data_IF_685514330980
#
_entry.id   IF_685514330980
#
_cell.length_a   1.000
_cell.length_b   1.000
_cell.length_c   1.000
_cell.angle_alpha   90.00
_cell.angle_beta   90.00
_cell.angle_gamma   90.00
#
_symmetry.space_group_name_H-M   'P 1'
#
loop_
_entity.id
_entity.type
_entity.pdbx_description
1 polymer ?
#
# COMPACT_ATOMS: atom_id res chain seq x y z
N UNK A 1 21.42 -0.91 16.58
CA UNK A 1 19.87 -0.08 16.53
C UNK A 1 18.75 -0.36 16.97
N UNK A 2 18.13 -0.08 17.92
CA UNK A 2 16.76 -0.53 18.44
C UNK A 2 15.97 0.37 18.26
N UNK A 3 14.70 -0.20 17.10
CA UNK A 3 13.49 0.43 16.57
C UNK A 3 12.19 0.22 17.11
N UNK A 4 11.54 1.13 17.34
CA UNK A 4 10.32 0.68 17.67
C UNK A 4 9.34 1.41 17.02
N UNK A 5 8.16 0.41 16.63
CA UNK A 5 7.47 1.20 16.04
C UNK A 5 5.84 1.21 15.64
N UNK A 6 5.26 1.98 16.52
CA UNK A 6 3.89 2.71 16.54
C UNK A 6 3.00 1.95 15.10
N UNK A 7 2.14 1.32 15.63
CA UNK A 7 0.88 0.86 14.83
C UNK A 7 -0.20 2.13 14.72
N UNK A 8 -0.59 2.14 13.46
CA UNK A 8 -1.34 3.13 13.51
C UNK A 8 -3.15 2.91 14.29
N UNK A 9 -3.83 4.08 14.79
CA UNK A 9 -4.86 4.13 15.54
C UNK A 9 -5.86 2.69 15.56
N UNK A 10 -5.67 1.88 16.36
CA UNK A 10 -6.39 0.82 16.35
C UNK A 10 -5.86 -0.22 15.79
N UNK A 11 -5.10 -0.15 15.53
CA UNK A 11 -4.61 -1.36 14.38
C UNK A 11 -3.67 -2.06 15.23
N UNK A 12 -3.95 -3.69 14.69
CA UNK A 12 -3.50 -4.75 15.42
C UNK A 12 -3.04 -5.77 14.39
N UNK A 13 -1.99 -6.89 14.73
CA UNK A 13 -1.90 -7.98 13.95
C UNK A 13 -2.68 -8.66 13.51
N UNK A 14 -4.19 -9.00 14.39
CA UNK A 14 -4.75 -9.57 14.08
C UNK A 14 -6.03 -8.54 12.83
N UNK A 15 -5.77 -7.60 13.12
CA UNK A 15 -6.29 -6.69 12.60
C UNK A 15 -5.92 -6.75 10.53
N UNK A 16 -4.59 -6.92 10.85
CA UNK A 16 -3.82 -7.21 9.63
C UNK A 16 -3.73 -8.61 8.75
N UNK A 17 -4.54 -9.84 10.20
CA UNK A 17 -4.37 -11.21 9.63
C UNK A 17 -5.81 -10.96 9.13
N UNK A 18 -7.29 -10.39 9.62
CA UNK A 18 -8.49 -10.29 9.20
C UNK A 18 -8.26 -9.78 7.88
N UNK A 19 -7.66 -8.50 7.71
CA UNK A 19 -7.71 -8.04 6.24
C UNK A 19 -6.92 -8.73 5.13
N UNK A 20 -6.16 -9.76 5.43
CA UNK A 20 -5.21 -10.61 4.45
C UNK A 20 -4.08 -9.86 4.30
N UNK A 21 -3.61 -9.21 4.94
CA UNK A 21 -2.37 -8.26 4.96
C UNK A 21 -1.31 -8.72 5.71
N UNK A 22 -1.28 -9.72 7.05
CA UNK A 22 -0.21 -9.80 7.75
C UNK A 22 0.94 -10.13 7.15
N UNK A 23 0.97 -11.11 6.73
CA UNK A 23 2.34 -11.17 5.33
C UNK A 23 3.11 -9.62 4.88
N UNK A 24 1.89 -9.83 4.24
CA UNK A 24 2.61 -8.21 3.16
C UNK A 24 3.20 -7.25 4.30
N UNK A 25 2.51 -7.15 5.48
CA UNK A 25 3.12 -5.79 6.46
C UNK A 25 4.31 -6.02 7.31
N UNK A 26 4.22 -7.46 7.65
CA UNK A 26 5.30 -8.30 8.43
C UNK A 26 6.88 -8.07 7.67
N UNK A 27 6.52 -8.14 6.04
CA UNK A 27 8.00 -8.78 5.06
C UNK A 27 9.31 -7.72 5.11
N UNK A 28 8.69 -6.64 5.24
CA UNK A 28 9.34 -5.61 5.65
C UNK A 28 10.27 -5.11 6.79
N UNK A 29 9.65 -5.46 8.02
CA UNK A 29 10.17 -5.57 8.99
C UNK A 29 10.90 -6.56 9.26
N UNK A 30 10.59 -8.02 8.68
CA UNK A 30 11.52 -9.37 8.73
C UNK A 30 12.55 -8.66 8.40
N UNK A 31 12.52 -7.88 6.25
CA UNK A 31 13.54 -7.81 6.06
C UNK A 31 14.89 -6.64 6.84
N UNK A 32 14.36 -5.83 7.71
CA UNK A 32 14.81 -4.71 8.41
C UNK A 32 15.62 -5.42 9.56
N UNK A 33 14.80 -6.78 10.58
CA UNK A 33 15.01 -7.22 11.60
C UNK A 33 16.97 -7.95 11.26
N UNK A 34 17.43 -8.19 10.40
CA UNK A 34 18.90 -8.94 11.03
C UNK A 34 19.94 -7.29 10.93
N UNK A 35 19.33 -6.38 10.46
CA UNK A 35 20.55 -5.11 10.73
C UNK A 35 19.68 -4.44 11.79
N UNK A 36 19.60 -4.83 12.75
CA UNK A 36 18.54 -3.83 14.14
C UNK A 36 18.86 -5.23 15.51
N UNK A 37 19.40 -4.60 16.31
CA UNK A 37 19.36 -5.17 17.50
C UNK A 37 18.52 -5.35 18.47
N UNK A 38 17.21 -4.64 18.38
CA UNK A 38 16.12 -4.99 19.01
C UNK A 38 15.06 -4.57 17.98
N UNK A 39 14.01 -5.26 17.74
CA UNK A 39 12.60 -4.38 16.92
C UNK A 39 11.74 -4.63 17.76
N UNK A 40 10.52 -3.61 18.07
CA UNK A 40 9.44 -3.78 19.26
C UNK A 40 8.44 -3.20 18.21
N UNK A 41 7.03 -3.74 18.17
CA UNK A 41 5.43 -3.18 17.78
C UNK A 41 4.72 -2.41 19.02
N UNK A 42 4.40 -2.01 18.68
CA UNK A 42 3.31 -1.25 19.82
C UNK A 42 2.33 -1.40 19.18
N UNK A 43 1.14 -1.83 19.38
CA UNK A 43 0.10 -2.52 18.45
C UNK A 43 -1.41 -2.20 19.56
N UNK A 44 -2.25 -2.25 18.95
CA UNK A 44 -3.68 -1.94 19.69
C UNK A 44 -4.37 -2.78 19.94
N UNK A 45 -3.89 -4.29 19.69
CA UNK A 45 -4.84 -5.74 19.52
C UNK A 45 -4.03 -6.13 21.47
N UNK A 46 -4.81 -7.13 21.83
CA UNK A 46 -4.48 -7.80 23.04
C UNK A 46 -4.15 -9.49 22.90
N UNK A 47 -4.54 -10.24 23.38
CA UNK A 47 -4.49 -11.50 23.45
C UNK A 47 -3.52 -12.29 21.96
N UNK A 48 -4.85 -11.87 21.37
CA UNK A 48 -4.75 -12.82 19.58
C UNK A 48 -3.05 -12.09 19.24
N UNK A 49 -2.69 -10.44 19.34
CA UNK A 49 -1.47 -10.09 19.11
C UNK A 49 -0.45 -11.45 19.44
N UNK A 50 -0.31 -11.30 20.59
CA UNK A 50 0.23 -12.09 21.55
C UNK A 50 0.74 -13.67 20.88
N UNK A 51 -0.77 -14.30 20.59
CA UNK A 51 -0.39 -15.21 19.54
C UNK A 51 0.27 -15.58 18.31
N UNK A 52 -0.54 -14.01 17.89
CA UNK A 52 0.37 -13.88 16.62
C UNK A 52 2.15 -13.45 16.83
N UNK A 53 2.64 -13.18 17.49
CA UNK A 53 3.91 -12.58 17.94
C UNK A 53 4.89 -14.14 16.93
N UNK A 54 4.74 -15.14 17.38
CA UNK A 54 5.20 -16.28 16.87
C UNK A 54 5.52 -15.58 15.11
N UNK A 55 4.48 -15.34 14.40
CA UNK A 55 5.02 -15.18 12.92
C UNK A 55 5.86 -13.73 12.63
N UNK A 56 5.46 -13.04 13.96
CA UNK A 56 6.27 -12.15 13.76
C UNK A 56 7.87 -12.05 13.92
N UNK A 57 8.23 -13.11 14.01
CA UNK A 57 9.95 -13.75 13.86
C UNK A 57 11.12 -13.01 14.79
N UNK A 58 11.16 -12.83 15.98
CA UNK A 58 12.32 -12.02 16.44
C UNK A 58 11.53 -10.80 17.03
N UNK A 59 10.17 -10.17 16.36
CA UNK A 59 9.53 -8.88 16.72
C UNK A 59 9.00 -9.05 18.23
N UNK A 60 9.40 -7.99 19.12
CA UNK A 60 8.97 -7.87 20.09
C UNK A 60 7.80 -7.20 19.99
N UNK A 61 6.52 -7.62 20.72
CA UNK A 61 4.96 -6.88 20.60
C UNK A 61 4.40 -6.43 21.86
N UNK A 62 4.34 -5.26 21.79
CA UNK A 62 3.58 -4.80 23.04
C UNK A 62 2.09 -4.44 23.07
N UNK A 63 1.25 -5.24 23.37
CA UNK A 63 0.14 -5.30 23.02
C UNK A 63 -0.70 -4.53 24.24
N UNK A 64 -2.27 -3.73 23.85
CA UNK A 64 -3.10 -3.35 24.97
C UNK A 64 -3.41 -4.07 26.03
N UNK A 65 -2.90 -5.41 26.87
CA UNK A 65 -3.19 -6.23 27.51
C UNK A 65 -4.34 -5.52 28.71
N UNK A 66 -4.23 -4.16 29.09
CA UNK A 66 -5.68 -3.23 29.69
C UNK A 66 -7.03 -3.26 28.88
N UNK A 67 -7.00 -3.69 27.63
CA UNK A 67 -7.99 -3.55 27.08
C UNK A 67 -8.68 -2.38 26.89
N UNK A 68 -7.77 -1.20 27.16
CA UNK A 68 -8.49 0.13 26.86
C UNK A 68 -8.87 0.68 25.85
N UNK A 69 -9.80 1.59 25.27
CA UNK A 69 -10.11 2.00 24.48
C UNK A 69 -9.12 2.78 23.73
N UNK A 70 -9.12 2.73 22.15
CA UNK A 70 -8.23 3.16 21.36
C UNK A 70 -7.59 4.90 21.81
N UNK A 71 -8.50 5.22 21.61
CA UNK A 71 -7.80 6.47 22.02
C UNK A 71 -7.13 7.16 23.73
N UNK A 72 -7.77 6.43 24.58
CA UNK A 72 -7.15 6.50 25.87
C UNK A 72 -5.73 5.52 25.57
N UNK A 73 -5.75 4.69 25.26
CA UNK A 73 -3.95 3.56 24.85
C UNK A 73 -3.67 4.55 24.21
N UNK A 74 -3.89 5.22 23.24
CA UNK A 74 -2.57 5.89 22.45
C UNK A 74 -2.15 7.19 23.04
N UNK A 75 -2.68 7.71 24.55
CA UNK A 75 -2.02 8.45 25.37
C UNK A 75 -1.09 7.67 26.19
N UNK A 76 -1.58 6.85 26.83
CA UNK A 76 -1.19 6.09 27.88
C UNK A 76 -0.11 4.81 27.59
N UNK A 77 0.20 4.38 26.12
CA UNK A 77 0.48 3.48 25.89
C UNK A 77 2.17 3.67 25.81
N UNK A 78 2.80 5.48 26.19
CA UNK A 78 3.48 4.89 26.07
C UNK A 78 4.63 5.03 27.30
N UNK A 79 3.39 5.51 28.72
CA UNK A 79 4.20 5.54 29.65
C UNK A 79 3.69 4.25 30.35
N UNK A 80 2.52 2.61 29.67
CA UNK A 80 2.40 1.52 30.10
C UNK A 80 3.66 0.82 29.71
N UNK A 81 4.19 0.78 28.30
CA UNK A 81 5.41 0.76 27.72
C UNK A 81 6.74 1.32 27.89
N UNK A 82 7.08 1.94 28.96
CA UNK A 82 8.38 2.70 29.16
C UNK A 82 9.48 2.52 29.51
N UNK A 83 9.60 0.90 30.14
CA UNK A 83 10.78 -0.15 29.93
C UNK A 83 11.50 -0.06 29.04
N UNK A 84 10.44 -0.61 27.48
CA UNK A 84 11.00 -0.90 26.22
C UNK A 84 11.41 0.14 25.48
N UNK A 85 10.14 1.42 25.44
CA UNK A 85 10.65 2.20 25.08
C UNK A 85 11.61 3.54 25.32
N UNK A 86 12.29 3.42 26.57
CA UNK A 86 13.11 4.23 27.09
C UNK A 86 14.56 3.50 26.91
N UNK A 87 14.50 2.15 26.33
CA UNK A 87 15.33 1.32 25.25
C UNK A 87 15.76 2.05 24.05
N UNK A 88 14.79 1.86 23.42
CA UNK A 88 14.79 2.16 22.33
C UNK A 88 15.78 3.47 21.90
N UNK A 89 16.73 3.42 20.00
CA UNK A 89 17.13 4.10 19.52
C UNK A 89 16.32 5.57 18.97
N UNK A 90 15.35 4.57 18.12
CA UNK A 90 14.43 5.73 17.01
C UNK A 90 12.85 4.91 16.89
N UNK A 91 12.06 5.95 17.24
CA UNK A 91 10.83 5.90 16.95
C UNK A 91 10.44 5.47 15.53
N UNK A 92 9.14 4.84 15.15
CA UNK A 92 9.25 5.03 13.79
C UNK A 92 7.44 4.92 13.95
N UNK A 93 6.61 5.18 13.13
CA UNK A 93 5.13 5.38 12.54
C UNK A 93 4.92 4.27 11.73
N UNK A 94 4.02 3.56 11.79
CA UNK A 94 3.35 3.03 10.90
C UNK A 94 2.78 3.40 9.20
N UNK A 95 2.05 4.77 9.58
CA UNK A 95 0.80 5.62 9.08
C UNK A 95 1.15 6.82 9.81
N UNK A 96 0.18 7.77 9.63
CA UNK A 96 -0.31 8.94 10.34
C UNK A 96 -0.86 8.96 10.96
N UNK A 97 -1.79 7.85 11.10
CA UNK A 97 -3.20 7.87 11.77
C UNK A 97 -2.88 7.32 13.33
N UNK A 98 -2.85 8.16 14.29
CA UNK A 98 -2.09 7.66 15.38
C UNK A 98 -0.53 8.02 15.97
N UNK A 99 -0.35 8.64 15.32
CA UNK A 99 1.91 9.28 15.33
C UNK A 99 1.26 9.72 16.49
N UNK A 100 0.75 10.68 17.35
CA UNK A 100 0.13 11.29 18.39
C UNK A 100 1.23 10.19 19.39
N UNK A 101 0.84 9.12 19.42
CA UNK A 101 1.61 8.26 20.53
C UNK A 101 2.64 8.04 20.15
N UNK A 102 3.50 8.16 19.05
CA UNK A 102 4.70 8.49 19.09
C UNK A 102 4.85 9.68 18.89
N UNK A 103 4.75 10.64 18.99
CA UNK A 103 5.38 12.14 19.26
C UNK A 103 5.34 12.06 20.51
N UNK A 104 4.15 11.54 21.95
CA UNK A 104 3.88 11.39 23.22
C UNK A 104 5.58 10.94 23.58
N UNK A 105 5.67 9.91 23.02
CA UNK A 105 6.43 9.16 23.07
C UNK A 105 8.06 9.52 23.00
N UNK A 106 8.42 10.16 22.01
CA UNK A 106 9.44 11.00 21.74
C UNK A 106 9.63 12.38 22.83
N UNK A 107 8.66 12.73 22.93
CA UNK A 107 8.74 14.10 24.21
C UNK A 107 9.30 13.51 25.41
N UNK A 108 8.77 12.26 25.86
CA UNK A 108 9.06 11.52 27.09
C UNK A 108 10.08 11.17 26.98
N UNK A 109 11.07 10.37 26.02
CA UNK A 109 12.11 9.26 26.08
C UNK A 109 13.37 10.51 25.21
N UNK A 110 13.05 10.89 24.60
CA UNK A 110 14.07 11.98 23.90
C UNK A 110 14.57 11.40 22.73
N UNK A 111 14.07 10.56 22.23
CA UNK A 111 14.22 9.90 21.09
C UNK A 111 14.17 10.38 19.93
N UNK A 112 14.77 10.00 18.99
CA UNK A 112 14.08 10.03 17.13
C UNK A 112 13.31 9.50 17.03
N UNK A 113 12.50 10.50 15.87
CA UNK A 113 10.90 10.09 15.53
C UNK A 113 11.09 9.88 13.67
N UNK A 114 10.92 8.60 13.40
CA UNK A 114 10.51 8.66 11.54
C UNK A 114 8.80 8.74 11.24
N UNK A 115 8.50 9.79 11.26
CA UNK A 115 6.98 9.98 10.56
C UNK A 115 6.68 9.16 8.93
N UNK A 116 6.44 7.83 8.78
CA UNK A 116 5.80 7.57 7.96
C UNK A 116 4.67 7.94 6.87
N UNK A 117 4.20 8.27 5.83
CA UNK A 117 3.03 8.85 5.26
C UNK A 117 2.61 8.43 4.16
N UNK A 118 1.98 7.71 4.30
CA UNK A 118 1.48 6.81 2.61
C UNK A 118 0.23 7.40 2.24
N UNK A 119 -0.40 8.37 3.05
CA UNK A 119 -1.15 9.62 2.42
C UNK A 119 -1.95 10.42 3.42
N UNK A 120 -2.52 11.55 3.38
CA UNK A 120 -3.00 12.76 3.98
C UNK A 120 -4.30 12.53 4.74
N UNK A 121 -4.04 12.60 6.00
CA UNK A 121 -5.36 11.75 6.30
C UNK A 121 -6.53 13.01 5.98
N UNK A 122 -5.96 14.53 6.11
CA UNK A 122 -6.91 15.70 6.02
C UNK A 122 -7.43 15.45 4.45
N UNK A 123 -7.06 14.77 3.33
CA UNK A 123 -7.34 14.66 2.16
C UNK A 123 -8.54 13.58 2.00
N UNK A 124 -8.73 12.16 2.81
CA UNK A 124 -8.91 11.32 3.01
C UNK A 124 -10.30 12.22 3.65
N UNK A 125 -10.26 13.22 4.92
CA UNK A 125 -11.67 13.70 5.61
C UNK A 125 -12.17 14.21 4.86
N UNK A 126 -11.28 14.65 3.80
CA UNK A 126 -12.45 15.85 2.70
C UNK A 126 -13.43 14.51 1.94
N UNK A 127 -13.16 13.28 1.57
CA UNK A 127 -14.01 12.43 1.08
C UNK A 127 -15.00 12.02 2.18
N UNK A 128 -14.97 12.02 3.47
CA UNK A 128 -15.44 11.26 4.74
C UNK A 128 -16.78 11.97 5.52
N UNK A 129 -16.17 13.85 5.47
CA UNK A 129 -17.01 14.42 5.66
C UNK A 129 -17.21 16.08 4.89
N UNK A 130 -18.11 16.92 5.14
CA UNK A 130 -18.07 18.48 4.56
C UNK A 130 -18.19 19.21 5.54
N UNK A 131 -16.95 19.03 6.81
CA UNK A 131 -17.10 19.93 8.02
C UNK A 131 -15.98 20.64 7.62
N UNK A 132 -15.55 21.71 7.41
CA UNK A 132 -14.11 22.01 7.48
C UNK A 132 -13.91 22.43 8.89
N UNK A 133 -14.37 22.39 9.77
CA UNK A 133 -13.45 22.44 10.92
C UNK A 133 -12.87 20.83 11.39
N UNK A 134 -13.18 19.77 11.28
CA UNK A 134 -12.96 18.47 11.09
C UNK A 134 -11.24 18.46 10.37
N UNK A 135 -11.84 18.95 8.88
CA UNK A 135 -10.74 18.75 8.17
C UNK A 135 -9.47 19.92 8.39
N UNK A 136 -9.64 20.88 8.91
CA UNK A 136 -8.60 22.02 9.79
C UNK A 136 -8.25 21.53 11.01
N UNK A 137 -8.95 20.71 11.49
CA UNK A 137 -8.59 19.99 12.84
C UNK A 137 -7.23 18.68 12.51
N UNK A 138 -7.38 17.90 11.68
CA UNK A 138 -6.98 16.91 10.44
C UNK A 138 -5.53 18.02 10.29
N UNK A 139 -5.52 18.75 9.48
CA UNK A 139 -4.45 19.53 9.28
C UNK A 139 -3.27 20.07 10.27
N UNK A 140 -4.11 20.76 10.78
CA UNK A 140 -3.55 21.11 12.34
C UNK A 140 -2.61 19.83 12.97
N UNK A 141 -2.93 18.87 13.05
CA UNK A 141 -3.06 17.73 14.06
C UNK A 141 -1.30 16.96 12.94
N UNK A 142 -1.84 16.64 11.73
CA UNK A 142 -0.88 16.42 10.38
C UNK A 142 0.25 17.71 10.65
N UNK A 143 -0.13 18.76 10.12
CA UNK A 143 1.54 19.70 10.84
C UNK A 143 2.36 20.00 12.07
N UNK A 144 1.66 19.07 13.13
CA UNK A 144 2.18 18.79 13.87
C UNK A 144 2.93 17.72 14.81
N UNK A 145 2.78 16.55 13.96
CA UNK A 145 3.44 15.54 13.41
C UNK A 145 4.73 15.44 12.44
N UNK A 146 4.21 16.25 11.45
CA UNK A 146 5.26 16.48 10.87
C UNK A 146 6.35 17.04 11.45
N UNK A 147 6.09 18.36 11.67
CA UNK A 147 6.94 19.15 12.32
C UNK A 147 8.12 18.47 13.60
N UNK A 148 6.89 17.43 14.41
CA UNK A 148 7.48 16.39 15.62
C UNK A 148 8.51 15.29 14.80
N UNK A 149 8.54 15.10 13.89
CA UNK A 149 9.43 13.95 13.03
C UNK A 149 10.55 14.76 12.72
N UNK A 150 11.50 13.95 12.99
CA UNK A 150 13.03 14.21 12.69
C UNK A 150 13.47 14.06 11.30
N UNK A 151 12.70 12.77 10.67
CA UNK A 151 12.49 12.47 9.17
C UNK A 151 11.06 12.09 8.72
N UNK A 152 10.96 11.68 7.85
CA UNK A 152 9.42 12.34 6.72
C UNK A 152 9.64 10.82 5.95
N UNK A 153 9.14 10.06 6.08
CA UNK A 153 8.81 8.60 4.60
C UNK A 153 7.68 8.87 4.22
N UNK A 154 7.50 9.05 3.13
CA UNK A 154 6.64 9.33 1.85
C UNK A 154 6.49 8.35 0.72
N UNK A 155 5.25 8.24 -0.07
CA UNK A 155 5.59 6.56 -0.98
C UNK A 155 5.66 7.46 -2.12
N UNK A 156 5.73 8.60 -2.65
CA UNK A 156 6.11 9.19 -3.90
C UNK A 156 6.47 10.43 -3.71
N UNK A 157 7.28 10.84 -5.16
CA UNK A 157 7.40 12.31 -5.11
C UNK A 157 6.28 13.13 -5.40
N UNK A 158 5.69 13.43 -5.79
CA UNK A 158 4.46 14.03 -5.97
C UNK A 158 3.08 14.39 -4.70
N UNK A 159 3.23 13.39 -3.46
CA UNK A 159 3.23 13.30 -2.51
C UNK A 159 4.05 14.13 -1.28
N UNK A 160 5.61 13.61 -1.83
CA UNK A 160 6.71 14.94 -0.98
C UNK A 160 6.77 16.52 -1.41
N UNK A 161 6.43 16.44 -2.83
CA UNK A 161 6.27 17.69 -3.01
C UNK A 161 4.77 18.44 -2.10
N UNK A 162 4.08 17.85 -2.16
CA UNK A 162 2.82 18.46 -1.89
C UNK A 162 3.15 18.74 -0.66
N UNK A 163 3.20 17.67 0.27
CA UNK A 163 3.66 17.51 1.81
C UNK A 163 4.69 18.96 2.35
N UNK A 164 5.63 18.88 1.77
CA UNK A 164 6.82 19.68 1.77
C UNK A 164 6.02 21.31 1.33
N UNK A 165 5.36 21.80 0.43
CA UNK A 165 4.31 22.81 0.41
C UNK A 165 3.61 23.41 0.98
N UNK A 166 2.86 22.28 1.69
CA UNK A 166 1.66 22.45 2.26
C UNK A 166 1.81 22.57 3.91
N UNK A 167 2.44 21.97 4.22
CA UNK A 167 3.02 22.48 5.96
C UNK A 167 4.28 23.13 5.98
N UNK A 168 5.54 23.40 5.00
CA UNK A 168 6.24 24.22 5.15
C UNK A 168 7.50 23.58 5.86
N UNK A 169 7.94 22.48 5.15
CA UNK A 169 8.94 21.30 5.98
C UNK A 169 10.18 21.70 4.65
N UNK A 170 11.31 20.94 5.46
CA UNK A 170 12.56 20.85 5.22
C UNK A 170 12.52 19.99 4.39
N UNK A 171 12.70 20.33 3.17
CA UNK A 171 12.98 18.89 1.85
C UNK A 171 14.34 17.80 2.14
N UNK A 172 15.19 18.51 3.16
CA UNK A 172 16.46 17.24 3.59
C UNK A 172 15.46 16.25 4.59
N UNK A 173 14.47 16.08 5.23
CA UNK A 173 13.82 15.69 6.51
C UNK A 173 12.90 14.93 5.90
N UNK A 174 12.70 14.98 4.22
CA UNK A 174 11.73 14.26 3.69
C UNK A 174 12.47 13.57 2.65
N UNK A 175 12.25 11.89 2.99
CA UNK A 175 12.75 11.11 1.99
C UNK A 175 11.11 10.39 1.65
N UNK A 176 11.86 9.60 0.32
CA UNK A 176 10.62 8.96 -0.14
C UNK A 176 10.85 7.42 -0.68
N UNK A 177 10.35 6.66 0.16
CA UNK A 177 10.73 5.08 -0.07
C UNK A 177 9.22 4.47 -0.14
N UNK A 178 9.10 4.42 -1.58
CA UNK A 178 7.88 3.50 -2.32
C UNK A 178 6.75 2.53 -0.92
N UNK A 179 6.13 1.90 -1.68
CA UNK A 179 5.61 0.84 -1.31
C UNK A 179 6.83 -0.47 -1.82
N UNK A 180 6.59 -1.40 -1.25
CA UNK A 180 7.30 -2.60 -1.81
C UNK A 180 6.51 -4.37 -2.60
N UNK A 181 6.89 -4.72 -3.29
CA UNK A 181 6.51 -5.88 -3.61
C UNK A 181 7.63 -7.09 -3.71
N UNK A 182 7.14 -8.03 -3.10
CA UNK A 182 8.17 -9.31 -2.17
C UNK A 182 8.43 -9.90 -3.84
N UNK A 183 9.29 -10.11 -4.58
CA UNK A 183 9.95 -10.45 -5.38
C UNK A 183 10.03 -11.94 -5.70
N UNK A 184 10.29 -12.26 -4.33
CA UNK A 184 10.36 -13.55 -3.67
C UNK A 184 9.12 -14.77 -4.15
N UNK A 185 7.90 -14.14 -3.95
CA UNK A 185 6.73 -13.94 -4.33
C UNK A 185 5.87 -14.07 -5.26
N UNK A 186 6.61 -12.88 -5.59
CA UNK A 186 5.47 -12.18 -6.79
C UNK A 186 6.65 -12.42 -8.33
N UNK A 187 6.96 -13.25 -8.49
CA UNK A 187 7.90 -13.64 -9.81
C UNK A 187 6.69 -14.32 -11.25
N UNK A 188 7.85 -14.33 -11.79
CA UNK A 188 7.30 -15.03 -13.29
C UNK A 188 7.21 -16.47 -13.35
N UNK A 189 6.41 -17.23 -13.33
CA UNK A 189 6.34 -18.29 -13.07
C UNK A 189 6.00 -19.18 -14.54
N UNK A 190 6.88 -19.91 -15.05
CA UNK A 190 6.79 -20.17 -16.38
C UNK A 190 5.94 -21.53 -16.57
N UNK A 191 5.65 -22.45 -15.31
CA UNK A 191 4.61 -23.37 -14.78
C UNK A 191 3.07 -22.80 -15.33
N UNK A 192 2.88 -21.92 -14.97
CA UNK A 192 1.55 -21.36 -14.91
C UNK A 192 1.56 -20.83 -16.38
N UNK A 193 0.30 -21.73 -17.68
CA UNK A 193 -0.05 -21.33 -18.06
C UNK A 193 -1.37 -20.00 -18.55
N UNK A 194 -0.79 -19.21 -19.29
CA UNK A 194 -1.64 -17.75 -19.24
C UNK A 194 -2.70 -17.84 -20.39
N UNK A 195 -4.02 -17.44 -20.14
CA UNK A 195 -5.12 -17.62 -20.42
C UNK A 195 -5.29 -16.81 -21.48
N UNK A 196 -5.43 -16.76 -22.99
CA UNK A 196 -5.51 -15.65 -24.10
C UNK A 196 -6.31 -14.85 -23.53
N UNK A 197 -6.62 -13.68 -23.63
CA UNK A 197 -7.44 -12.47 -23.54
C UNK A 197 -8.37 -12.86 -22.29
N UNK A 198 -7.64 -13.19 -21.17
CA UNK A 198 -8.19 -12.91 -20.02
C UNK A 198 -6.97 -11.69 -19.00
N UNK A 199 -8.16 -10.70 -19.18
CA UNK A 199 -7.12 -9.30 -18.13
C UNK A 199 -8.16 -9.55 -16.99
N UNK A 200 -7.09 -8.93 -15.61
CA UNK A 200 -7.17 -9.06 -13.95
C UNK A 200 -7.11 -7.98 -14.12
N UNK A 201 -7.75 -7.77 -12.77
CA UNK A 201 -7.49 -6.42 -11.67
C UNK A 201 -7.68 -6.47 -10.15
N UNK A 202 -7.04 -6.20 -9.76
CA UNK A 202 -6.99 -6.38 -7.81
C UNK A 202 -7.13 -5.19 -7.24
N UNK A 203 -8.26 -4.83 -6.45
CA UNK A 203 -8.31 -4.12 -5.64
C UNK A 203 -9.98 -4.19 -5.06
N UNK A 204 -9.98 -3.14 -4.19
CA UNK A 204 -11.14 -3.30 -3.62
C UNK A 204 -12.01 -2.45 -4.24
N UNK A 205 -13.31 -2.79 -3.74
CA UNK A 205 -14.53 -2.92 -5.45
C UNK A 205 -15.41 -1.29 -4.67
N UNK A 206 -14.70 -0.24 -4.53
CA UNK A 206 -14.61 1.28 -3.92
C UNK A 206 -14.90 2.04 -5.37
N UNK A 207 -15.64 3.47 -5.35
CA UNK A 207 -16.02 3.77 -6.24
C UNK A 207 -14.28 4.33 -6.75
N UNK A 208 -13.02 5.01 -5.96
CA UNK A 208 -11.81 5.78 -6.30
C UNK A 208 -11.22 4.26 -7.20
N UNK A 209 -11.58 2.88 -7.03
CA UNK A 209 -10.54 2.19 -7.81
C UNK A 209 -11.49 1.63 -9.47
N UNK A 210 -13.28 2.64 -9.70
CA UNK A 210 -13.75 2.62 -11.09
C UNK A 210 -13.64 1.57 -12.06
N UNK A 211 -14.04 0.15 -10.75
CA UNK A 211 -14.30 -1.21 -11.66
C UNK A 211 -15.31 -1.06 -12.54
N UNK A 212 -16.68 -0.29 -12.10
CA UNK A 212 -17.81 0.10 -13.18
C UNK A 212 -17.18 0.97 -14.46
N UNK A 213 -16.35 1.39 -14.42
CA UNK A 213 -15.77 2.15 -16.15
C UNK A 213 -15.34 0.69 -16.72
N UNK A 214 -14.33 0.02 -16.39
CA UNK A 214 -13.73 -1.37 -16.62
C UNK A 214 -14.81 -2.14 -17.49
N UNK A 215 -15.79 -2.29 -16.63
CA UNK A 215 -16.86 -3.49 -17.00
C UNK A 215 -18.27 -2.93 -17.93
N UNK A 216 -18.38 -1.47 -18.65
CA UNK A 216 -18.59 -0.63 -18.91
C UNK A 216 -17.79 -0.88 -20.20
N UNK A 217 -16.76 -0.89 -20.30
CA UNK A 217 -15.44 -1.10 -21.39
C UNK A 217 -15.79 -2.61 -22.22
N UNK A 218 -16.01 -3.33 -21.37
CA UNK A 218 -15.75 -4.67 -21.62
C UNK A 218 -17.13 -5.20 -22.79
N UNK A 219 -18.19 -4.26 -23.06
CA UNK A 219 -19.15 -4.42 -23.53
C UNK A 219 -19.04 -4.36 -25.47
N UNK A 220 -18.29 -4.09 -25.82
CA UNK A 220 -17.49 -3.98 -26.98
C UNK A 220 -16.68 -4.57 -27.37
N UNK A 221 -15.72 -5.33 -25.87
CA UNK A 221 -14.91 -6.37 -26.58
C UNK A 221 -15.38 -7.74 -26.13
N UNK A 222 -15.71 -8.58 -27.53
CA UNK A 222 -15.98 -9.60 -26.93
C UNK A 222 -15.10 -10.98 -26.95
N UNK A 223 -15.17 -11.66 -26.37
CA UNK A 223 -14.40 -12.52 -26.01
C UNK A 223 -13.08 -12.42 -25.00
N UNK A 224 -13.26 -11.12 -24.35
CA UNK A 224 -12.39 -10.81 -23.25
C UNK A 224 -12.94 -11.35 -21.95
N UNK A 225 -12.35 -11.98 -21.18
CA UNK A 225 -12.63 -12.21 -19.72
C UNK A 225 -11.79 -11.58 -19.16
N UNK A 226 -12.65 -11.05 -17.69
CA UNK A 226 -12.09 -10.46 -16.63
C UNK A 226 -11.98 -11.55 -15.38
N UNK A 227 -10.97 -11.10 -14.64
CA UNK A 227 -10.98 -11.43 -13.19
C UNK A 227 -10.82 -10.47 -12.67
N UNK A 228 -11.85 -10.36 -11.42
CA UNK A 228 -11.66 -9.35 -10.28
C UNK A 228 -11.71 -9.86 -9.08
N UNK A 229 -10.29 -9.42 -8.41
CA UNK A 229 -9.58 -10.09 -7.38
C UNK A 229 -10.28 -8.82 -6.40
N UNK A 230 -10.62 -9.24 -4.90
CA UNK A 230 -11.36 -7.93 -4.16
C UNK A 230 -12.62 -8.03 -4.00
N UNK A 231 -12.99 -6.98 -2.90
CA UNK A 231 -14.18 -7.45 -2.06
C UNK A 231 -14.57 -5.64 -2.21
N UNK A 232 -15.75 -5.40 -1.94
CA UNK A 232 -16.18 -3.87 -1.24
C UNK A 232 -18.04 -3.53 -1.29
N UNK A 233 -18.22 -2.06 -1.16
CA UNK A 233 -19.25 -1.39 -1.26
C UNK A 233 -20.17 -1.90 -2.77
N UNK A 234 -19.30 -1.88 -3.57
CA UNK A 234 -19.96 -1.88 -4.89
C UNK A 234 -20.47 -3.11 -5.53
N UNK A 235 -19.76 -4.35 -4.61
CA UNK A 235 -19.92 -5.53 -5.68
C UNK A 235 -20.94 -6.45 -6.23
N UNK A 236 -21.65 -5.87 -5.26
CA UNK A 236 -23.60 -6.36 -5.48
C UNK A 236 -23.93 -5.65 -6.67
N UNK A 237 -23.87 -4.54 -7.06
CA UNK A 237 -24.17 -3.85 -8.31
C UNK A 237 -23.25 -4.11 -9.28
N UNK A 238 -22.19 -4.38 -9.52
CA UNK A 238 -21.07 -4.32 -10.57
C UNK A 238 -21.21 -5.99 -10.75
N UNK A 239 -21.84 -6.96 -9.78
CA UNK A 239 -22.44 -8.04 -10.20
C UNK A 239 -23.50 -8.37 -11.54
N UNK A 240 -24.76 -7.35 -10.94
CA UNK A 240 -26.44 -6.69 -11.83
C UNK A 240 -25.50 -6.08 -12.72
N UNK A 241 -24.69 -5.47 -13.12
CA UNK A 241 -24.04 -4.68 -14.35
C UNK A 241 -23.93 -5.66 -15.04
N UNK A 242 -22.47 -6.89 -15.41
CA UNK A 242 -22.07 -8.08 -15.73
C UNK A 242 -23.55 -8.68 -15.89
N UNK A 243 -24.00 -9.63 -15.48
CA UNK A 243 -25.68 -9.91 -15.40
C UNK A 243 -26.47 -9.41 -16.56
N UNK A 244 -26.55 -8.20 -16.47
CA UNK A 244 -27.55 -7.34 -17.58
C UNK A 244 -26.71 -7.37 -19.18
N UNK A 245 -25.27 -7.60 -18.70
CA UNK A 245 -24.92 -6.83 -19.71
C UNK A 245 -24.03 -8.51 -20.80
N UNK A 246 -24.44 -9.54 -20.35
CA UNK A 246 -24.24 -11.11 -19.84
C UNK A 246 -22.31 -10.99 -20.80
N UNK A 247 -21.90 -10.42 -19.94
CA UNK A 247 -20.27 -10.19 -20.01
C UNK A 247 -19.03 -11.39 -19.41
N UNK A 248 -18.50 -12.11 -19.34
CA UNK A 248 -17.69 -12.31 -19.00
C UNK A 248 -16.67 -12.73 -17.82
N UNK A 249 -17.37 -12.18 -16.96
CA UNK A 249 -16.89 -11.37 -15.30
C UNK A 249 -16.63 -12.61 -14.33
N UNK A 250 -15.41 -12.75 -13.95
CA UNK A 250 -15.46 -13.98 -12.57
C UNK A 250 -14.80 -12.88 -11.40
N UNK A 251 -15.82 -12.67 -10.24
CA UNK A 251 -15.44 -12.16 -9.16
C UNK A 251 -15.12 -13.03 -8.24
N UNK A 252 -13.43 -13.23 -7.78
CA UNK A 252 -12.98 -13.97 -7.10
C UNK A 252 -13.45 -13.17 -5.17
N UNK A 253 -13.72 -12.31 -5.16
CA UNK A 253 -13.77 -11.54 -3.76
C UNK A 253 -11.98 -11.62 -3.10
N UNK A 254 -12.30 -11.32 -1.75
CA UNK A 254 -10.94 -11.23 -1.03
C UNK A 254 -9.92 -12.44 -1.31
N UNK A 255 -8.69 -12.96 -2.19
CA UNK A 255 -8.41 -13.82 -1.72
C UNK A 255 -6.97 -14.02 -1.06
N UNK A 256 -6.18 -15.56 -0.20
CA UNK A 256 -4.92 -15.21 0.15
C UNK A 256 -3.72 -14.47 -0.45
N UNK A 257 -2.71 -13.45 0.08
CA UNK A 257 -1.90 -12.97 -0.72
C UNK A 257 -0.97 -13.54 -1.54
N UNK A 258 -0.56 -14.84 -0.97
CA UNK A 258 0.04 -16.14 -1.00
C UNK A 258 -0.77 -16.57 -2.36
N UNK A 259 -2.09 -16.66 -2.84
CA UNK A 259 -2.09 -16.83 -4.02
C UNK A 259 -2.52 -16.15 -5.09
N UNK A 260 -2.31 -14.81 -4.90
CA UNK A 260 -2.16 -13.32 -6.20
C UNK A 260 -1.37 -13.98 -7.22
N UNK A 261 -0.15 -14.32 -7.15
CA UNK A 261 0.83 -14.54 -7.55
C UNK A 261 0.52 -15.27 -8.84
N UNK A 262 -0.33 -16.67 -8.68
CA UNK A 262 -0.79 -17.53 -9.38
C UNK A 262 -1.58 -17.13 -10.35
N UNK A 263 -2.90 -16.36 -9.85
CA UNK A 263 -3.63 -15.62 -10.58
C UNK A 263 -3.49 -14.37 -11.62
N UNK A 264 -2.48 -14.05 -11.26
CA UNK A 264 -1.17 -12.63 -11.74
C UNK A 264 -0.94 -13.51 -12.92
N UNK A 265 -0.16 -14.51 -12.88
CA UNK A 265 1.26 -15.38 -13.74
C UNK A 265 -0.29 -16.23 -15.08
N UNK A 266 -1.48 -16.41 -14.40
CA UNK A 266 -2.84 -16.75 -15.47
C UNK A 266 -3.57 -15.63 -16.29
N UNK A 267 -3.72 -14.44 -16.15
CA UNK A 267 -3.51 -13.11 -17.03
C UNK A 267 -2.71 -13.43 -18.00
N UNK A 268 -2.98 -12.30 -19.01
CA UNK A 268 -2.51 -11.76 -20.12
C UNK A 268 -2.34 -10.64 -19.88
N UNK A 269 -3.40 -10.12 -19.31
CA UNK A 269 -2.92 -8.37 -18.91
C UNK A 269 -3.53 -8.01 -17.18
N UNK A 270 -2.90 -7.36 -17.32
CA UNK A 270 -3.21 -6.51 -15.22
C UNK A 270 -3.86 -5.13 -16.04
N UNK A 271 -4.80 -4.89 -15.32
CA UNK A 271 -5.48 -3.40 -15.64
C UNK A 271 -6.00 -2.48 -14.07
N UNK A 272 -5.24 -1.56 -13.82
CA UNK A 272 -5.91 -0.72 -12.42
C UNK A 272 -6.79 0.99 -12.79
N UNK A 273 -8.05 0.60 -13.49
CA UNK A 273 -8.29 1.09 -13.87
C UNK A 273 -8.83 2.39 -13.17
N UNK A 274 -7.55 3.04 -12.02
CA UNK A 274 -9.15 3.94 -10.79
C UNK A 274 -8.90 5.65 -11.18
N UNK A 275 -9.24 5.81 -10.73
CA UNK A 275 -10.05 7.63 -10.37
C UNK A 275 -8.85 8.14 -9.47
N UNK A 276 -7.80 7.46 -8.46
CA UNK A 276 -7.03 8.06 -7.45
C UNK A 276 -6.35 6.94 -7.07
N UNK A 277 -4.78 6.90 -7.35
CA UNK A 277 -3.90 6.27 -6.65
C UNK A 277 -2.79 6.96 -5.75
N UNK A 278 -2.59 6.49 -4.61
CA UNK A 278 -1.43 7.29 -3.70
C UNK A 278 0.28 6.30 -4.82
N UNK A 279 0.33 4.86 -4.43
CA UNK A 279 1.13 4.24 -4.42
C UNK A 279 0.96 2.56 -4.63
N UNK A 280 0.46 2.44 -5.39
CA UNK A 280 -0.51 0.98 -6.03
C UNK A 280 0.02 -0.28 -6.01
N UNK A 281 0.25 -0.95 -4.81
CA UNK A 281 1.13 -2.24 -5.18
C UNK A 281 0.81 -3.38 -5.62
N UNK A 282 -0.68 -3.39 -6.12
CA UNK A 282 -1.24 -4.38 -6.70
C UNK A 282 -0.65 -4.13 -8.55
N UNK A 283 -0.28 -3.01 -8.68
CA UNK A 283 0.48 -3.13 -10.10
C UNK A 283 2.10 -3.09 -10.02
N UNK A 284 2.72 -2.76 -8.60
CA UNK A 284 4.04 -3.60 -8.72
C UNK A 284 4.26 -5.30 -8.96
N UNK A 285 2.89 -5.81 -7.90
CA UNK A 285 2.46 -7.30 -7.72
C UNK A 285 2.59 -7.56 -9.04
N UNK A 286 1.65 -7.15 -10.12
CA UNK A 286 1.47 -7.46 -11.79
C UNK A 286 3.15 -7.33 -12.21
N UNK A 287 3.34 -6.24 -12.20
CA UNK A 287 4.82 -5.97 -12.64
C UNK A 287 6.00 -7.15 -12.28
N UNK A 288 6.34 -7.38 -11.39
CA UNK A 288 7.40 -8.01 -10.71
C UNK A 288 6.55 -9.71 -11.29
N UNK A 289 5.17 -9.83 -11.72
CA UNK A 289 5.07 -11.29 -11.92
C UNK A 289 5.18 -11.04 -13.59
N UNK A 290 5.85 -10.28 -14.24
CA UNK A 290 6.26 -10.15 -15.62
C UNK A 290 5.05 -9.94 -16.70
N UNK A 291 3.73 -9.52 -15.74
CA UNK A 291 2.54 -9.46 -16.57
C UNK A 291 2.49 -7.49 -17.41
N UNK A 292 2.22 -7.51 -18.10
CA UNK A 292 1.90 -6.79 -19.01
C UNK A 292 0.72 -5.75 -17.89
N UNK A 293 1.05 -4.60 -17.75
CA UNK A 293 0.04 -3.68 -16.89
C UNK A 293 -0.13 -2.49 -17.94
N UNK A 294 -1.80 -2.12 -17.48
CA UNK A 294 -2.65 -1.00 -17.69
C UNK A 294 -2.66 -0.04 -16.77
N UNK A 295 -3.06 1.33 -16.54
CA UNK A 295 -2.99 1.96 -16.06
C UNK A 295 -3.32 3.54 -15.89
N UNK A 296 -4.30 4.07 -15.44
CA UNK A 296 -4.48 5.55 -15.97
C UNK A 296 -4.44 6.52 -15.22
N UNK A 297 -3.95 7.32 -16.07
CA UNK A 297 -3.34 8.87 -16.34
C UNK A 297 -3.43 9.61 -15.24
N UNK A 298 -3.35 8.63 -13.72
CA UNK A 298 -3.68 9.70 -11.95
C UNK A 298 -2.47 9.53 -11.90
N UNK A 299 -2.24 10.58 -10.95
CA UNK A 299 -1.15 10.51 -10.25
C UNK A 299 -0.46 9.70 -9.40
N UNK A 300 -0.48 8.76 -8.88
CA UNK A 300 0.37 7.57 -8.13
C UNK A 300 0.65 6.53 -9.08
N UNK A 301 -0.13 6.31 -10.36
CA UNK A 301 -0.29 5.57 -11.28
C UNK A 301 1.11 6.04 -12.58
N UNK A 302 0.99 7.76 -12.77
CA UNK A 302 1.78 8.37 -13.43
C UNK A 302 3.60 8.08 -13.28
N UNK A 303 3.74 8.56 -12.02
CA UNK A 303 4.82 8.74 -10.85
C UNK A 303 5.50 7.04 -11.04
N UNK A 304 4.63 5.72 -11.45
CA UNK A 304 5.53 4.64 -11.74
C UNK A 304 5.42 3.99 -12.92
N UNK A 305 4.81 4.74 -13.88
CA UNK A 305 4.58 4.06 -15.58
C UNK A 305 5.06 4.66 -16.01
N UNK A 306 5.86 4.53 -16.94
CA UNK A 306 6.30 4.69 -17.98
C UNK A 306 5.64 4.69 -19.37
N UNK A 307 4.78 5.59 -19.87
CA UNK A 307 3.59 4.79 -21.01
C UNK A 307 4.48 4.22 -22.09
N UNK A 308 4.19 2.96 -22.78
CA UNK A 308 4.74 2.10 -24.14
C UNK A 308 6.30 1.16 -23.51
N UNK A 309 6.50 1.83 -22.51
CA UNK A 309 7.77 1.65 -21.83
C UNK A 309 7.49 0.29 -20.53
N UNK A 310 7.15 0.87 -19.13
CA UNK A 310 7.62 -0.15 -18.33
C UNK A 310 5.13 -0.30 -17.81
N UNK A 311 4.90 0.25 -18.69
CA UNK A 311 3.74 -0.39 -18.75
C UNK A 311 2.71 0.82 -20.10
N UNK A 312 1.35 0.57 -20.21
CA UNK A 312 0.28 1.51 -20.81
C UNK A 312 -0.77 2.40 -20.43
N UNK A 313 -0.60 3.54 -20.32
CA UNK A 313 -1.24 4.26 -19.61
C UNK A 313 -2.60 4.87 -20.54
N UNK A 314 -3.73 5.06 -19.89
CA UNK A 314 -4.72 5.38 -20.75
C UNK A 314 -5.51 6.52 -19.59
N UNK A 315 -6.89 7.19 -20.04
CA UNK A 315 -7.47 7.81 -19.02
C UNK A 315 -9.10 6.71 -18.66
N UNK A 316 -9.22 7.80 -17.17
CA UNK A 316 -10.52 6.67 -16.39
C UNK A 316 -12.14 6.50 -16.93
N UNK A 317 -11.99 7.08 -18.44
CA UNK A 317 -13.22 7.06 -19.11
C UNK A 317 -13.41 5.41 -19.57
N UNK A 318 -15.07 4.92 -19.48
CA UNK A 318 -14.94 3.22 -20.51
C UNK A 318 -14.00 3.32 -21.65
N UNK A 319 -14.33 4.23 -22.70
CA UNK A 319 -13.70 4.47 -23.61
C UNK A 319 -12.51 4.49 -23.80
N UNK A 320 -11.88 5.46 -23.19
CA UNK A 320 -10.26 5.24 -22.88
C UNK A 320 -10.18 3.74 -22.67
N UNK A 321 -10.41 3.42 -21.17
CA UNK A 321 -10.03 1.63 -21.08
C UNK A 321 -10.26 1.03 -21.83
N UNK A 322 -11.60 0.89 -22.82
CA UNK A 322 -11.72 0.26 -24.09
C UNK A 322 -10.50 0.15 -25.41
N UNK A 323 -10.27 1.10 -25.28
CA UNK A 323 -8.98 1.43 -26.64
C UNK A 323 -7.68 0.78 -25.74
N UNK A 324 -7.40 1.11 -25.01
CA UNK A 324 -6.18 0.48 -24.30
C UNK A 324 -6.17 -0.58 -23.76
N UNK A 325 -7.23 -1.55 -23.97
CA UNK A 325 -7.77 -2.96 -23.54
C UNK A 325 -7.24 -3.84 -25.14
N UNK A 326 -7.87 -3.10 -26.38
CA UNK A 326 -8.13 -3.13 -27.44
C UNK A 326 -6.62 -3.54 -27.93
N UNK A 327 -5.75 -2.22 -28.07
CA UNK A 327 -4.17 -1.88 -28.27
C UNK A 327 -3.72 -3.05 -27.35
N UNK A 328 -3.74 -3.00 -26.65
CA UNK A 328 -2.60 -3.65 -25.67
C UNK A 328 -3.13 -5.62 -26.03
N UNK A 329 -4.30 -6.18 -26.27
CA UNK A 329 -4.46 -7.06 -27.04
C UNK A 329 -4.17 -7.72 -28.10
N UNK A 330 -4.03 -6.71 -29.09
CA UNK A 330 -3.76 -7.11 -30.63
C UNK A 330 -2.57 -6.76 -30.67
N UNK A 331 -2.04 -5.78 -29.99
CA UNK A 331 -0.36 -5.67 -30.65
C UNK A 331 0.81 -6.39 -29.00
N UNK A 332 1.48 -7.72 -29.81
CA UNK A 332 2.26 -8.80 -29.13
C UNK A 332 2.90 -7.80 -28.82
N UNK A 333 4.00 -7.21 -29.50
CA UNK A 333 5.28 -6.68 -29.60
C UNK A 333 4.98 -5.48 -28.48
N UNK A 334 3.69 -5.00 -28.41
CA UNK A 334 4.12 -3.87 -27.56
C UNK A 334 3.76 -4.84 -25.64
N UNK A 335 3.03 -5.67 -25.86
CA UNK A 335 3.07 -6.35 -24.63
C UNK A 335 4.44 -6.99 -24.38
N UNK A 336 4.98 -7.67 -24.82
CA UNK A 336 6.10 -8.50 -24.54
C UNK A 336 7.36 -7.15 -24.34
N UNK A 337 7.39 -5.96 -24.97
CA UNK A 337 8.35 -5.17 -24.12
C UNK A 337 8.22 -4.58 -22.96
N UNK A 338 6.77 -4.14 -22.66
CA UNK A 338 5.93 -3.30 -21.47
C UNK A 338 6.17 -4.39 -20.46
N UNK A 339 6.10 -6.06 -20.82
CA UNK A 339 6.38 -7.05 -19.80
C UNK A 339 7.38 -6.85 -19.09
N UNK A 340 8.56 -6.95 -20.22
CA UNK A 340 9.90 -7.55 -19.55
C UNK A 340 10.49 -5.83 -18.96
N UNK A 341 10.18 -4.97 -20.02
CA UNK A 341 10.87 -3.57 -19.15
C UNK A 341 9.96 -3.34 -17.45
N UNK A 342 8.55 -3.79 -17.72
CA UNK A 342 7.86 -3.75 -16.30
C UNK A 342 8.41 -4.58 -15.46
N UNK A 343 9.17 -5.78 -15.22
CA UNK A 343 9.50 -6.71 -14.57
C UNK A 343 11.12 -6.11 -14.45
N UNK A 344 11.90 -6.04 -15.13
CA UNK A 344 12.88 -5.21 -14.81
C UNK A 344 12.97 -4.39 -13.80
N UNK A 345 12.20 -3.06 -14.17
CA UNK A 345 12.06 -2.08 -13.41
C UNK A 345 11.24 -2.13 -12.26
N UNK A 346 10.05 -3.36 -12.11
CA UNK A 346 9.83 -3.70 -10.45
C UNK A 346 10.59 -3.90 -9.57
N UNK A 347 11.59 -4.92 -10.25
CA UNK A 347 12.67 -5.76 -9.55
C UNK A 347 14.10 -4.42 -8.80
N UNK A 348 14.20 -3.46 -10.03
CA UNK A 348 15.09 -2.70 -9.46
C UNK A 348 14.94 -1.59 -8.10
N UNK A 349 13.57 -0.79 -9.17
CA UNK A 349 12.91 -0.20 -7.67
C UNK A 349 12.22 0.02 -7.02
N UNK A 350 11.49 -1.81 -7.00
CA UNK A 350 10.34 -1.45 -5.66
C UNK A 350 10.61 -3.26 -5.25
N UNK A 351 11.34 -3.80 -5.34
CA UNK A 351 12.07 -4.97 -4.41
C UNK A 351 12.00 -4.54 -2.85
N UNK A 352 11.52 -5.68 -2.49
CA UNK A 352 11.88 -5.62 -1.07
C UNK A 352 13.08 -5.47 0.02
N UNK A 353 13.89 -5.86 -0.93
CA UNK A 353 15.23 -5.71 -0.58
C UNK A 353 15.45 -4.52 -1.04
N UNK A 354 15.39 -3.62 -1.79
CA UNK A 354 15.64 -2.37 -2.53
C UNK A 354 15.11 -1.35 -1.34
N UNK A 355 13.74 -1.88 -0.92
CA UNK A 355 12.96 -0.82 -0.17
C UNK A 355 13.25 -0.71 1.21
N UNK A 356 13.77 -1.84 1.99
CA UNK A 356 14.57 -2.30 2.87
C UNK A 356 15.76 -2.18 3.12
N UNK A 357 16.92 -1.36 1.81
CA UNK A 357 18.05 -0.89 2.40
C UNK A 357 17.63 0.96 2.17
N UNK A 358 16.59 1.25 1.46
CA UNK A 358 16.18 2.87 1.42
C UNK A 358 15.81 2.76 3.07
N UNK A 359 14.90 2.37 3.50
CA UNK A 359 14.49 2.72 4.89
C UNK A 359 15.26 1.84 6.06
N UNK A 360 16.63 1.31 5.95
CA UNK A 360 17.66 1.68 6.36
C UNK A 360 18.60 2.38 6.79
N UNK A 361 18.57 3.20 5.41
CA UNK A 361 19.32 4.75 5.29
C UNK A 361 18.82 5.47 5.78
N UNK A 362 17.54 6.16 5.99
CA UNK A 362 17.08 7.02 6.35
C UNK A 362 17.26 6.52 7.92
N UNK A 363 16.98 5.01 8.52
CA UNK A 363 16.89 4.94 10.33
C UNK A 363 18.23 5.39 10.27
N UNK A 364 19.19 4.75 9.79
CA UNK A 364 20.66 5.42 10.29
C UNK A 364 21.35 6.73 10.63
N UNK A 365 20.76 7.36 9.10
CA UNK A 365 21.42 9.19 9.40
C UNK A 365 20.61 9.70 10.70
N UNK A 366 19.32 8.80 11.95
CA UNK A 366 19.28 9.04 12.85
C UNK A 366 19.54 8.45 14.26
N UNK A 367 20.32 7.46 13.80
CA UNK A 367 20.96 6.60 14.87
C UNK A 367 22.02 7.07 15.74
#
# INVERSE_FOLDING_TARGET
>A
MKLVVFFSRGMSLEGWRQAGILERELALYRALRPHLEHLAFVTYGGAEDLRLSGQASGIEVLVNRWSLPANLYSVLAPYLHRRTLGRATIFKTNQINGAWCAVIAKCLFRKRLVVRCGFLWSDFMVRLTTSRWRRMLAECLERAIFRAGDALIVAGHADRATIIQRYDLDAGRTHVVPNYVDTSLFRLMPEVSRESRRVITVGRLEEEKNTESLIEALKELPGVKLSIVGDGSLRADLEKRVSKYNLDVEFLGAVPHEELPRLLNRAELFILPSHYEGNPKALFEAMACGLPVIGTRVPGIQQVLIHEETGFLCGTTPSDIRAALREMLERSELRERVSSRGLAYAQEHFSLTRIAQQELAVLTTLS
#
